data_IF_678172719925
#
_entry.id   IF_678172719925
#
_cell.length_a   1.000
_cell.length_b   1.000
_cell.length_c   1.000
_cell.angle_alpha   90.00
_cell.angle_beta   90.00
_cell.angle_gamma   90.00
#
_symmetry.space_group_name_H-M   'P 1'
#
loop_
_entity.id
_entity.type
_entity.pdbx_description
1 polymer ?
#
# COMPACT_ATOMS: atom_id res chain seq x y z
N UNK A 1 5.78 8.98 -46.47
CA UNK A 1 6.08 7.47 -46.41
C UNK A 1 5.98 7.15 -45.28
N UNK A 2 4.86 6.13 -44.91
CA UNK A 2 4.27 5.44 -43.79
C UNK A 2 5.14 4.52 -43.20
N UNK A 3 5.68 4.23 -42.12
CA UNK A 3 6.29 3.08 -41.98
C UNK A 3 4.90 1.93 -41.39
N UNK A 4 4.65 1.16 -41.47
CA UNK A 4 3.75 0.02 -41.18
C UNK A 4 4.40 -0.76 -40.37
N UNK A 5 3.94 -0.68 -38.94
CA UNK A 5 4.58 -2.27 -38.04
C UNK A 5 3.66 -3.07 -37.36
N UNK A 6 4.28 -3.90 -38.00
CA UNK A 6 4.26 -5.48 -37.79
C UNK A 6 3.43 -6.17 -36.79
N UNK A 7 2.32 -6.13 -36.24
CA UNK A 7 2.18 -6.66 -34.75
C UNK A 7 1.69 -8.20 -35.52
N UNK A 8 3.10 -9.21 -34.67
CA UNK A 8 2.54 -10.63 -34.80
C UNK A 8 1.35 -10.64 -33.57
N UNK A 9 0.32 -11.61 -34.10
CA UNK A 9 -0.38 -11.96 -32.80
C UNK A 9 0.38 -13.73 -32.53
N UNK A 10 -0.03 -13.74 -31.63
CA UNK A 10 1.02 -14.96 -30.52
C UNK A 10 -0.67 -15.98 -30.74
N UNK A 11 -0.57 -17.06 -31.07
CA UNK A 11 -1.27 -18.24 -31.35
C UNK A 11 -1.73 -18.71 -29.68
N UNK A 12 -2.63 -18.73 -28.60
CA UNK A 12 -3.20 -19.47 -28.10
C UNK A 12 -2.41 -20.94 -27.64
N UNK A 13 -2.37 -21.65 -28.82
CA UNK A 13 -2.25 -23.02 -28.73
C UNK A 13 -0.93 -23.55 -28.37
N UNK A 14 0.06 -23.13 -28.00
CA UNK A 14 1.32 -23.31 -27.66
C UNK A 14 1.36 -23.84 -25.85
N UNK A 15 0.46 -24.35 -25.03
CA UNK A 15 0.30 -24.50 -23.49
C UNK A 15 0.16 -26.16 -23.60
N UNK A 16 1.26 -26.25 -23.76
CA UNK A 16 1.57 -27.92 -22.97
C UNK A 16 1.31 -28.23 -22.43
N UNK A 17 0.18 -28.99 -22.09
CA UNK A 17 -0.02 -30.25 -20.99
C UNK A 17 1.29 -30.61 -20.00
N UNK A 18 1.30 -30.14 -18.97
CA UNK A 18 1.72 -31.32 -17.56
C UNK A 18 1.38 -32.28 -16.96
N UNK A 19 1.28 -33.30 -17.33
CA UNK A 19 0.66 -34.44 -16.14
C UNK A 19 1.92 -35.14 -15.57
N UNK A 20 1.99 -35.04 -14.68
CA UNK A 20 2.79 -35.75 -14.05
C UNK A 20 2.25 -36.21 -12.21
N UNK A 21 2.12 -37.23 -11.80
CA UNK A 21 1.70 -37.33 -10.75
C UNK A 21 2.84 -37.99 -9.86
N UNK A 22 2.66 -37.84 -8.68
CA UNK A 22 4.35 -38.14 -7.49
C UNK A 22 3.84 -38.14 -6.26
N UNK A 23 3.09 -39.08 -5.32
CA UNK A 23 3.69 -39.76 -4.24
C UNK A 23 3.62 -39.04 -3.02
N UNK A 24 2.87 -39.03 -1.99
CA UNK A 24 3.00 -38.65 -0.51
C UNK A 24 3.81 -39.43 0.39
N UNK A 25 4.47 -38.40 0.96
CA UNK A 25 5.07 -39.69 1.76
C UNK A 25 5.01 -39.36 2.92
N UNK A 26 4.69 -40.51 4.01
CA UNK A 26 4.85 -40.46 5.29
C UNK A 26 4.92 -39.40 6.68
N UNK A 27 3.72 -39.37 7.40
CA UNK A 27 3.80 -38.95 8.81
C UNK A 27 5.24 -39.32 9.64
N UNK A 28 5.83 -37.73 9.67
CA UNK A 28 6.75 -37.95 10.87
C UNK A 28 6.07 -37.73 12.22
N UNK A 29 5.84 -38.40 13.45
CA UNK A 29 6.04 -38.09 14.33
C UNK A 29 7.33 -37.04 15.23
N UNK A 30 7.34 -36.03 15.15
CA UNK A 30 7.98 -35.77 16.32
C UNK A 30 7.23 -35.36 17.32
N UNK A 31 8.06 -35.51 18.90
CA UNK A 31 7.88 -35.78 19.91
C UNK A 31 7.79 -33.87 20.58
N UNK A 32 6.97 -33.49 21.22
CA UNK A 32 6.89 -32.50 21.99
C UNK A 32 8.45 -32.10 23.06
N UNK A 33 9.03 -31.71 22.52
CA UNK A 33 10.02 -30.94 23.41
C UNK A 33 9.46 -29.72 24.06
N UNK A 34 9.19 -29.67 25.36
CA UNK A 34 8.60 -28.35 26.14
C UNK A 34 9.73 -27.78 26.11
N UNK A 35 10.00 -26.65 25.36
CA UNK A 35 10.62 -25.15 25.44
C UNK A 35 9.63 -24.14 26.03
N UNK A 36 10.71 -23.89 27.46
CA UNK A 36 10.09 -22.52 27.98
C UNK A 36 9.14 -21.83 27.44
N UNK A 37 8.30 -20.91 26.91
CA UNK A 37 7.91 -19.71 26.55
C UNK A 37 8.54 -18.71 27.25
N UNK A 38 9.86 -18.35 26.73
CA UNK A 38 10.14 -16.80 26.89
C UNK A 38 9.28 -15.86 26.61
N UNK A 39 8.75 -15.14 27.71
CA UNK A 39 8.10 -13.95 27.54
C UNK A 39 8.42 -12.84 26.37
N UNK A 40 7.88 -12.73 25.30
CA UNK A 40 8.75 -11.74 24.42
C UNK A 40 8.12 -10.55 24.79
N UNK A 41 9.02 -10.05 25.46
CA UNK A 41 8.74 -8.38 26.01
C UNK A 41 8.67 -7.66 24.91
N UNK A 42 7.12 -7.81 25.00
CA UNK A 42 6.53 -6.47 23.94
C UNK A 42 7.00 -4.96 24.61
N UNK A 43 7.75 -4.65 23.06
CA UNK A 43 8.32 -3.37 23.05
C UNK A 43 7.12 -2.47 23.39
N UNK A 44 7.60 -1.17 24.45
CA UNK A 44 7.01 0.02 24.68
C UNK A 44 6.44 0.40 23.36
N UNK A 45 4.54 0.39 23.15
CA UNK A 45 3.93 0.81 22.29
C UNK A 45 3.83 2.02 22.34
N UNK A 46 4.59 2.86 21.14
CA UNK A 46 4.35 3.91 20.93
C UNK A 46 3.03 4.50 20.90
N UNK A 47 3.16 5.56 21.53
CA UNK A 47 1.94 6.40 22.33
C UNK A 47 1.00 6.72 21.14
N UNK A 48 1.27 6.65 19.85
CA UNK A 48 0.91 7.32 18.46
C UNK A 48 -0.46 6.48 18.63
N UNK A 49 -1.31 7.67 18.34
CA UNK A 49 -3.24 7.25 17.85
C UNK A 49 -3.37 6.59 16.66
N UNK A 50 -4.18 5.95 16.43
CA UNK A 50 -4.41 5.02 15.47
C UNK A 50 -4.51 5.88 14.19
N UNK A 51 -4.68 5.79 13.28
CA UNK A 51 -5.04 5.98 11.50
C UNK A 51 -6.11 5.69 11.74
N UNK A 52 -7.80 6.92 11.81
CA UNK A 52 -9.01 6.21 11.81
C UNK A 52 -9.59 6.70 10.18
N UNK A 53 -10.06 5.84 9.35
CA UNK A 53 -10.35 6.41 7.90
C UNK A 53 -12.05 6.45 8.60
N UNK A 54 -12.54 7.82 8.45
CA UNK A 54 -13.87 8.18 8.64
C UNK A 54 -14.70 8.10 8.00
N UNK A 55 -14.65 8.19 6.68
CA UNK A 55 -15.66 7.95 5.22
C UNK A 55 -14.76 8.08 4.49
N UNK A 56 -15.23 6.61 3.26
CA UNK A 56 -15.25 6.49 1.72
C UNK A 56 -16.17 6.64 1.07
N UNK A 57 -15.73 6.98 -0.13
CA UNK A 57 -17.03 7.72 -1.11
C UNK A 57 -16.40 7.38 -2.20
N UNK A 58 -17.20 6.38 -2.83
CA UNK A 58 -17.07 6.06 -4.31
C UNK A 58 -17.24 6.92 -5.27
N UNK A 59 -17.14 7.79 -6.04
CA UNK A 59 -17.41 8.72 -7.29
C UNK A 59 -16.90 7.91 -8.41
N UNK A 60 -18.05 7.34 -9.10
CA UNK A 60 -18.26 6.48 -10.24
C UNK A 60 -17.74 7.01 -11.84
N UNK A 61 -17.97 8.78 -11.58
CA UNK A 61 -17.78 8.96 -13.10
C UNK A 61 -17.09 10.48 -13.57
N UNK A 62 -17.14 11.12 -13.79
CA UNK A 62 -16.18 12.41 -13.96
C UNK A 62 -16.72 13.73 -12.52
N UNK A 63 -15.88 14.00 -12.22
CA UNK A 63 -15.74 14.81 -11.09
C UNK A 63 -14.92 15.98 -10.60
N UNK A 64 -14.58 16.52 -9.66
CA UNK A 64 -13.78 17.51 -9.71
C UNK A 64 -12.62 16.87 -9.42
N UNK A 65 -12.49 15.70 -9.50
CA UNK A 65 -10.84 15.14 -9.36
C UNK A 65 -10.29 14.79 -10.21
N UNK A 66 -11.08 13.83 -11.31
CA UNK A 66 -11.00 13.27 -12.50
C UNK A 66 -12.29 13.06 -13.21
N UNK A 67 -11.62 12.87 -14.58
CA UNK A 67 -13.23 11.97 -15.65
C UNK A 67 -13.40 10.81 -14.96
N UNK A 68 -12.04 9.75 -14.54
CA UNK A 68 -12.04 8.25 -14.07
C UNK A 68 -12.65 8.20 -12.21
N UNK A 69 -13.56 7.10 -12.09
CA UNK A 69 -13.77 6.70 -10.88
C UNK A 69 -12.40 6.78 -9.81
N UNK A 70 -13.24 7.27 -8.83
CA UNK A 70 -12.19 7.95 -7.50
C UNK A 70 -12.93 6.69 -6.31
N UNK A 71 -12.05 6.77 -4.87
CA UNK A 71 -12.56 6.97 -3.82
C UNK A 71 -11.64 8.14 -3.28
N UNK A 72 -12.79 8.83 -2.53
CA UNK A 72 -12.33 10.22 -1.69
C UNK A 72 -12.75 9.30 -0.27
N UNK A 73 -11.51 9.34 0.80
CA UNK A 73 -11.68 9.39 1.71
C UNK A 73 -11.45 10.17 2.73
N UNK A 74 -11.94 10.01 4.07
CA UNK A 74 -11.49 11.14 5.52
C UNK A 74 -10.71 10.56 6.40
N UNK A 75 -9.72 10.86 6.54
CA UNK A 75 -8.52 10.31 6.93
C UNK A 75 -8.05 11.04 8.37
N UNK A 76 -8.48 10.92 9.63
CA UNK A 76 -7.61 11.36 10.79
C UNK A 76 -6.95 10.50 11.22
N UNK A 77 -5.32 11.10 11.55
CA UNK A 77 -4.31 11.03 11.68
C UNK A 77 -4.10 11.57 13.06
N UNK A 78 -5.06 11.60 13.88
CA UNK A 78 -4.74 12.27 15.07
C UNK A 78 -3.38 13.30 15.52
N UNK A 79 -2.54 12.73 16.41
CA UNK A 79 -1.50 13.08 17.46
C UNK A 79 0.07 12.63 16.02
N UNK A 80 -0.21 11.95 15.22
CA UNK A 80 0.82 11.72 13.86
C UNK A 80 0.78 12.96 13.19
N UNK A 81 -0.05 13.90 12.95
CA UNK A 81 0.15 15.05 12.34
C UNK A 81 1.34 15.97 12.98
N UNK A 82 2.07 15.76 14.04
CA UNK A 82 3.35 16.26 15.00
C UNK A 82 4.15 15.29 14.47
N UNK A 83 4.29 14.72 13.98
CA UNK A 83 5.23 13.47 13.58
C UNK A 83 5.41 13.25 12.19
N UNK A 84 5.61 14.11 11.30
CA UNK A 84 6.64 13.32 9.47
C UNK A 84 7.65 12.21 9.39
N UNK A 85 7.28 11.75 8.60
CA UNK A 85 7.58 10.31 8.49
C UNK A 85 9.63 10.24 8.73
N UNK A 86 10.01 11.31 8.56
CA UNK A 86 11.77 11.61 9.06
C UNK A 86 11.81 11.41 10.53
N UNK A 87 10.53 11.50 11.13
CA UNK A 87 10.48 11.62 12.73
C UNK A 87 10.38 10.48 13.12
N UNK A 88 10.18 9.51 12.20
CA UNK A 88 9.40 7.69 12.85
C UNK A 88 10.57 6.63 12.72
N UNK A 89 10.93 6.18 14.06
CA UNK A 89 12.97 5.62 13.69
C UNK A 89 12.66 4.12 12.93
N UNK A 90 13.35 4.10 11.81
CA UNK A 90 13.09 2.97 11.25
C UNK A 90 11.82 2.86 9.81
N UNK A 91 10.78 3.74 9.97
CA UNK A 91 10.11 3.74 9.41
C UNK A 91 9.52 3.56 7.57
N UNK A 92 11.12 4.66 7.14
CA UNK A 92 11.45 4.95 5.95
C UNK A 92 11.75 2.99 5.71
N UNK A 93 12.49 2.74 6.51
CA UNK A 93 13.62 1.25 6.10
C UNK A 93 12.40 -0.01 6.04
N UNK A 94 11.18 -0.25 6.93
CA UNK A 94 10.37 -0.75 7.13
C UNK A 94 9.21 -0.70 6.05
N UNK A 95 8.77 0.27 5.61
CA UNK A 95 7.57 0.97 4.32
C UNK A 95 8.27 0.42 3.31
N UNK A 96 9.64 0.53 2.77
CA UNK A 96 10.57 0.06 1.26
C UNK A 96 10.89 -1.17 1.24
N UNK A 97 11.21 -1.99 2.55
CA UNK A 97 11.13 -3.27 2.22
C UNK A 97 10.32 -4.23 2.18
N UNK A 98 9.26 -3.73 2.43
CA UNK A 98 7.49 -4.26 2.54
C UNK A 98 7.20 -3.79 0.96
N UNK A 99 7.18 -2.52 0.46
CA UNK A 99 7.05 -2.13 -0.80
C UNK A 99 7.80 -1.69 -1.70
N UNK A 100 8.53 -2.61 -2.24
CA UNK A 100 9.77 -1.71 -2.68
C UNK A 100 8.90 -1.20 -4.11
N UNK A 101 7.99 -1.29 -4.69
CA UNK A 101 7.41 -1.01 -5.90
C UNK A 101 7.28 0.70 -5.36
N UNK A 102 7.05 1.31 -4.42
CA UNK A 102 7.25 2.69 -4.55
C UNK A 102 8.05 3.73 -4.62
N UNK A 103 9.53 2.79 -4.92
CA UNK A 103 10.38 3.94 -6.24
C UNK A 103 9.65 4.03 -7.07
N UNK A 104 9.05 3.32 -8.17
CA UNK A 104 8.08 3.73 -9.57
C UNK A 104 7.45 4.85 -9.11
N UNK A 105 6.99 5.70 -8.02
CA UNK A 105 6.08 6.32 -7.31
C UNK A 105 6.81 7.71 -7.97
N UNK A 106 6.17 8.78 -8.82
CA UNK A 106 6.84 9.74 -8.88
C UNK A 106 6.33 11.50 -8.19
N UNK A 107 5.68 11.14 -7.82
CA UNK A 107 4.72 12.26 -6.71
C UNK A 107 4.47 13.56 -7.60
N UNK A 108 4.61 14.66 -6.77
CA UNK A 108 4.62 16.19 -7.19
C UNK A 108 6.03 16.24 -7.69
N UNK A 109 7.16 15.68 -7.28
CA UNK A 109 8.54 15.60 -7.57
C UNK A 109 8.41 15.03 -8.98
N UNK A 110 7.66 14.49 -10.19
CA UNK A 110 7.73 13.98 -11.31
C UNK A 110 8.71 13.39 -11.88
N UNK A 111 9.47 12.68 -11.03
CA UNK A 111 10.66 11.69 -11.46
C UNK A 111 10.53 10.93 -10.43
N UNK A 112 10.81 9.42 -11.16
CA UNK A 112 10.76 7.76 -10.58
C UNK A 112 11.59 8.54 -9.03
N UNK A 113 11.43 7.84 -7.55
CA UNK A 113 11.45 7.76 -6.84
C UNK A 113 11.03 9.08 -5.75
N UNK A 114 10.49 9.75 -6.93
CA UNK A 114 9.92 10.98 -5.69
C UNK A 114 9.23 10.94 -4.69
N UNK A 115 8.39 10.11 -4.84
CA UNK A 115 7.37 9.81 -3.47
C UNK A 115 8.86 9.33 -1.97
N UNK A 116 9.78 8.47 -2.53
CA UNK A 116 10.81 8.15 -1.32
C UNK A 116 11.88 9.33 -1.27
N UNK A 117 11.76 10.29 -2.32
CA UNK A 117 12.39 11.57 -1.26
C UNK A 117 11.84 12.20 -0.88
N UNK A 118 10.03 12.37 -0.98
CA UNK A 118 9.35 12.71 0.17
C UNK A 118 9.40 12.11 1.92
N UNK A 119 9.24 11.12 1.41
CA UNK A 119 9.41 10.21 2.69
C UNK A 119 10.71 10.56 3.77
N UNK A 120 11.62 10.44 2.78
CA UNK A 120 12.98 10.61 3.59
C UNK A 120 13.09 12.43 4.04
N UNK A 121 12.68 13.31 3.24
CA UNK A 121 12.64 14.62 3.86
C UNK A 121 11.68 14.91 4.59
N UNK A 122 10.46 14.22 4.77
CA UNK A 122 9.29 14.32 5.95
C UNK A 122 8.33 14.45 5.32
N UNK A 123 6.98 13.40 5.30
CA UNK A 123 5.83 13.58 4.89
C UNK A 123 4.82 13.11 5.68
N UNK A 124 3.66 13.61 6.07
CA UNK A 124 2.29 13.04 6.85
C UNK A 124 1.64 11.59 6.05
N UNK A 125 1.16 11.00 6.75
CA UNK A 125 0.41 9.63 6.77
C UNK A 125 -0.34 9.86 5.71
N UNK A 126 -1.08 11.02 5.97
CA UNK A 126 -2.76 10.78 4.63
C UNK A 126 -2.02 11.24 3.24
N UNK A 127 -1.05 11.77 3.10
CA UNK A 127 0.05 11.61 1.68
C UNK A 127 0.62 9.75 1.62
N UNK A 128 1.21 9.39 2.83
CA UNK A 128 2.17 8.01 2.70
C UNK A 128 0.82 7.03 2.24
N UNK A 129 -0.86 7.18 2.68
CA UNK A 129 -1.91 6.18 2.54
C UNK A 129 -2.01 6.09 1.42
N UNK A 130 -1.84 7.56 0.31
CA UNK A 130 -2.49 7.61 -0.94
C UNK A 130 -1.88 6.68 -1.59
N UNK A 131 0.02 7.30 -1.53
CA UNK A 131 0.93 6.19 -2.11
C UNK A 131 0.40 4.78 -2.07
N UNK A 132 1.06 4.33 -0.70
CA UNK A 132 0.70 3.02 -0.09
C UNK A 132 -0.28 2.26 -0.67
N UNK A 133 -1.70 3.20 -1.17
CA UNK A 133 -3.03 2.18 -1.37
C UNK A 133 -2.35 2.33 -2.71
N UNK A 134 -2.28 3.06 -3.77
CA UNK A 134 -2.06 2.61 -4.96
C UNK A 134 -1.36 1.22 -5.24
N UNK A 135 -0.13 1.72 -4.42
CA UNK A 135 0.88 0.37 -4.96
C UNK A 135 0.20 -0.81 -4.39
N UNK A 136 -0.78 -0.80 -3.52
CA UNK A 136 -1.25 -1.88 -3.11
C UNK A 136 -2.36 -2.39 -3.95
N UNK A 137 -2.34 -1.45 -4.98
CA UNK A 137 -3.96 -1.49 -6.38
C UNK A 137 -3.05 -2.04 -7.31
N UNK A 138 -1.85 -1.68 -7.39
CA UNK A 138 -0.68 -1.95 -8.05
C UNK A 138 -0.39 -3.44 -8.06
N UNK A 139 -0.07 -3.87 -7.03
CA UNK A 139 0.23 -5.35 -6.69
C UNK A 139 -1.07 -6.57 -7.20
N UNK A 140 -2.29 -5.69 -6.98
CA UNK A 140 -3.41 -6.52 -7.11
C UNK A 140 -3.48 -6.68 -8.40
N UNK A 141 -2.68 -5.89 -9.58
CA UNK A 141 -3.12 -5.94 -10.90
C UNK A 141 -3.60 -4.44 -11.35
N UNK A 142 -4.05 -3.66 -10.59
CA UNK A 142 -4.93 -2.96 -10.99
C UNK A 142 -3.59 -1.80 -10.66
N UNK A 143 -3.23 -1.10 -11.70
CA UNK A 143 -1.98 -0.06 -12.17
C UNK A 143 -3.36 0.91 -12.54
N UNK A 144 -2.83 1.86 -11.44
CA UNK A 144 -3.51 3.44 -10.91
C UNK A 144 -2.50 4.54 -10.91
N UNK A 145 -2.54 5.45 -11.50
CA UNK A 145 -1.49 6.24 -11.47
C UNK A 145 -1.72 7.61 -11.04
N UNK A 146 -3.04 7.91 -10.21
CA UNK A 146 -3.59 8.95 -9.82
C UNK A 146 -4.28 8.86 -8.18
N UNK A 147 -3.45 9.82 -7.39
CA UNK A 147 -3.89 9.98 -6.15
C UNK A 147 -3.84 11.39 -5.78
N UNK A 148 -4.37 11.93 -5.00
CA UNK A 148 -4.29 13.41 -4.09
C UNK A 148 -4.40 13.02 -2.61
N UNK A 149 -3.93 13.75 -1.88
CA UNK A 149 -3.71 14.29 -0.47
C UNK A 149 -3.93 15.67 0.08
N UNK A 150 -4.74 15.88 0.46
CA UNK A 150 -4.68 17.30 1.15
C UNK A 150 -5.39 17.30 3.09
N UNK A 151 -4.65 18.07 3.57
CA UNK A 151 -5.32 18.40 4.48
C UNK A 151 -6.63 19.41 4.72
N UNK A 152 -7.29 19.21 5.58
CA UNK A 152 -8.46 19.84 5.66
C UNK A 152 -8.23 20.86 6.48
N UNK A 153 -9.56 21.61 6.80
CA UNK A 153 -9.46 23.11 7.54
C UNK A 153 -9.29 22.51 9.18
N UNK A 154 -9.85 20.73 9.43
CA UNK A 154 -9.05 20.17 11.09
C UNK A 154 -8.13 19.74 10.45
N UNK A 155 -6.93 19.70 11.79
CA UNK A 155 -6.09 19.91 11.89
C UNK A 155 -5.91 18.41 12.21
N UNK A 156 -4.75 17.30 11.27
CA UNK A 156 -4.95 16.05 11.76
C UNK A 156 -5.76 15.40 10.37
N UNK A 157 -7.06 16.15 9.79
CA UNK A 157 -7.70 15.11 8.83
C UNK A 157 -7.51 15.61 7.62
N UNK A 158 -7.17 14.25 6.82
CA UNK A 158 -6.65 14.63 5.46
C UNK A 158 -7.85 13.96 4.54
N UNK A 159 -8.14 14.83 3.37
CA UNK A 159 -8.98 14.02 2.11
C UNK A 159 -7.81 13.34 1.29
N UNK A 160 -7.95 12.17 1.38
CA UNK A 160 -7.01 11.19 0.73
C UNK A 160 -7.72 10.93 -0.75
N UNK A 161 -7.53 10.40 -1.82
CA UNK A 161 -8.12 10.41 -3.04
C UNK A 161 -7.62 9.66 -3.98
N UNK A 162 -7.85 8.48 -4.56
CA UNK A 162 -7.28 7.71 -5.03
C UNK A 162 -7.75 7.02 -6.36
N UNK A 163 -7.50 6.92 -7.88
CA UNK A 163 -8.02 6.52 -8.66
C UNK A 163 -8.02 4.65 -8.16
N UNK A 164 -9.49 4.29 -8.92
CA UNK A 164 -9.64 3.10 -8.69
C UNK A 164 -10.87 2.37 -10.07
N UNK A 165 -9.96 1.32 -10.08
CA UNK A 165 -11.60 0.65 -11.74
C UNK A 165 -12.20 0.00 -10.92
N UNK A 166 -12.25 -0.78 -10.08
CA UNK A 166 -12.91 -1.55 -8.72
C UNK A 166 -13.08 -0.59 -7.60
N UNK A 167 -14.57 -0.57 -6.96
CA UNK A 167 -14.87 -0.01 -5.28
C UNK A 167 -13.89 -0.82 -4.55
N UNK A 168 -14.19 -2.01 -4.42
CA UNK A 168 -14.10 -2.77 -3.33
C UNK A 168 -12.59 -3.47 -3.52
N UNK A 169 -11.89 -3.62 -4.69
CA UNK A 169 -10.49 -3.32 -4.66
C UNK A 169 -9.48 -2.23 -3.85
N UNK A 170 -10.25 -0.68 -4.25
CA UNK A 170 -9.79 0.69 -4.01
C UNK A 170 -10.16 0.90 -2.39
N UNK A 171 -11.30 0.27 -1.74
CA UNK A 171 -11.32 0.67 -0.38
C UNK A 171 -10.78 -0.69 0.16
N UNK A 172 -10.51 -1.99 -0.12
CA UNK A 172 -9.52 -2.69 0.53
C UNK A 172 -8.13 -2.03 0.74
N UNK A 173 -7.91 -1.50 -0.26
CA UNK A 173 -6.29 -0.76 -0.50
C UNK A 173 -6.25 -0.04 0.49
N UNK A 174 -7.12 0.96 0.69
CA UNK A 174 -6.77 2.45 1.47
C UNK A 174 -6.90 1.24 3.38
N UNK A 175 -8.15 0.46 3.27
CA UNK A 175 -7.91 -0.30 4.58
C UNK A 175 -6.83 -0.63 4.39
N UNK A 176 -6.14 -1.82 3.90
CA UNK A 176 -4.54 -2.11 4.17
C UNK A 176 -3.37 -0.81 4.33
N UNK A 177 -3.67 0.05 3.62
CA UNK A 177 -2.59 1.11 3.56
C UNK A 177 -2.63 1.29 4.94
N UNK A 178 -3.86 1.64 5.64
CA UNK A 178 -3.62 2.27 6.86
C UNK A 178 -3.46 1.04 7.68
N UNK A 179 -3.43 -0.02 8.04
CA UNK A 179 -3.10 -1.18 8.98
C UNK A 179 -1.67 -1.10 8.34
N UNK A 180 -1.27 -1.24 7.37
CA UNK A 180 0.44 -1.52 7.09
C UNK A 180 1.54 -0.38 7.55
N UNK A 181 0.82 0.99 7.19
CA UNK A 181 1.28 2.23 7.35
C UNK A 181 1.38 2.25 9.13
N UNK A 182 0.36 1.94 9.48
CA UNK A 182 0.32 1.59 11.38
C UNK A 182 1.61 0.78 12.21
N UNK A 183 1.39 -0.77 10.99
CA UNK A 183 2.36 -1.57 11.21
C UNK A 183 3.74 -0.74 11.53
N UNK A 184 3.73 -0.61 10.25
CA UNK A 184 5.58 0.56 10.15
C UNK A 184 5.90 1.37 10.28
N UNK A 185 4.83 2.21 11.47
CA UNK A 185 5.18 3.43 12.83
C UNK A 185 4.98 2.33 13.96
N UNK A 186 4.35 1.35 14.18
CA UNK A 186 4.89 0.73 15.27
C UNK A 186 5.85 -0.34 15.60
N UNK A 187 6.74 -0.93 14.63
CA UNK A 187 7.55 -1.97 14.44
C UNK A 187 6.59 -2.95 14.35
N UNK A 188 5.41 -3.46 13.87
CA UNK A 188 4.96 -4.89 14.18
C UNK A 188 4.80 -5.40 12.94
N UNK A 189 5.16 -6.34 12.84
CA UNK A 189 4.92 -7.67 11.82
C UNK A 189 4.15 -7.41 11.10
N UNK A 190 3.79 -7.28 9.63
CA UNK A 190 2.92 -7.24 9.00
C UNK A 190 3.00 -7.49 7.19
N UNK A 191 2.06 -8.77 7.14
CA UNK A 191 1.86 -9.86 6.35
C UNK A 191 1.28 -9.21 4.67
N UNK A 192 1.85 -9.29 3.49
CA UNK A 192 1.55 -8.41 2.52
C UNK A 192 0.97 -9.49 1.70
#
# INVERSE_FOLDING_TARGET
KRAHSNMRRIDPDELGSFSGGGLYPRTLHVQADTAEAGAAQASPRTPFADIVIRRMTYLGGPGIWTYRPVIEAIVDIGALEDHPSNTLPGFYDRLTAWLPGLIEHRCSVGRRGGFLMRLRDGTWPGHILEHVALELQTQAGMKTGFGKARMTHERGVYKVVIRTRDEAVGRAALESARDLVLAAIHDTPYDI
#
